data_IF_405350896732
#
_entry.id   IF_405350896732
#
_cell.length_a   1.000
_cell.length_b   1.000
_cell.length_c   1.000
_cell.angle_alpha   90.00
_cell.angle_beta   90.00
_cell.angle_gamma   90.00
#
_symmetry.space_group_name_H-M   'P 1'
#
loop_
_entity.id
_entity.type
_entity.pdbx_description
1 polymer ?
#
# COMPACT_ATOMS: atom_id res chain seq x y z
N UNK A 1 26.20 -14.19 -12.90
CA UNK A 1 26.17 -15.37 -12.28
C UNK A 1 24.86 -15.79 -11.87
N UNK A 2 24.47 -17.16 -12.64
CA UNK A 2 23.14 -17.69 -12.16
C UNK A 2 23.22 -18.05 -10.99
N UNK A 3 21.47 -17.65 -10.58
CA UNK A 3 20.91 -18.01 -9.22
C UNK A 3 20.75 -19.18 -9.11
N UNK A 4 21.23 -19.82 -7.69
CA UNK A 4 20.58 -21.43 -7.74
C UNK A 4 20.37 -21.13 -5.70
N UNK A 5 20.04 -22.56 -5.57
CA UNK A 5 19.69 -22.73 -4.21
C UNK A 5 20.20 -24.39 -4.10
N UNK A 6 20.55 -24.58 -3.04
CA UNK A 6 21.32 -25.65 -2.83
C UNK A 6 20.58 -26.36 -1.83
N UNK A 7 20.48 -27.58 -1.52
CA UNK A 7 20.13 -28.08 -0.16
C UNK A 7 21.17 -28.92 0.45
N UNK A 8 21.40 -28.23 1.65
CA UNK A 8 22.66 -29.39 2.66
C UNK A 8 21.95 -30.34 3.25
N UNK A 9 21.17 -29.70 4.22
CA UNK A 9 20.82 -30.37 5.38
C UNK A 9 19.16 -30.13 5.48
N UNK A 10 18.67 -31.09 5.67
CA UNK A 10 17.14 -31.25 7.06
C UNK A 10 17.77 -31.73 7.98
N UNK A 11 17.67 -30.71 9.18
CA UNK A 11 17.59 -31.07 10.47
C UNK A 11 16.43 -31.03 11.28
N UNK A 12 16.00 -31.84 11.79
CA UNK A 12 14.24 -32.27 12.60
C UNK A 12 15.05 -32.47 14.13
N UNK A 13 14.92 -31.27 15.12
CA UNK A 13 15.03 -31.21 16.20
C UNK A 13 14.06 -31.62 17.35
N UNK A 14 14.00 -33.21 17.26
CA UNK A 14 13.18 -33.36 18.26
C UNK A 14 13.63 -33.46 20.20
N UNK A 15 12.64 -34.01 20.51
CA UNK A 15 12.65 -33.85 22.21
C UNK A 15 13.64 -35.20 22.61
N UNK A 16 14.00 -35.61 22.01
CA UNK A 16 15.08 -36.87 22.49
C UNK A 16 16.71 -37.22 21.77
N UNK A 17 16.06 -36.67 20.41
CA UNK A 17 17.19 -37.05 19.20
C UNK A 17 16.95 -35.94 18.20
N UNK A 18 18.00 -35.60 17.44
CA UNK A 18 18.02 -34.87 16.11
C UNK A 18 18.05 -36.06 15.53
N UNK A 19 16.98 -35.69 14.33
CA UNK A 19 17.01 -36.20 12.75
C UNK A 19 18.03 -35.86 11.49
N UNK A 20 18.92 -36.14 11.22
CA UNK A 20 19.59 -35.17 10.09
C UNK A 20 19.57 -35.95 9.17
N UNK A 21 18.89 -35.34 7.99
CA UNK A 21 18.92 -36.35 6.11
C UNK A 21 20.11 -35.02 5.88
N UNK A 22 21.81 -35.44 5.30
CA UNK A 22 22.48 -35.13 4.36
C UNK A 22 21.77 -35.36 2.92
N UNK A 23 22.00 -34.19 2.03
CA UNK A 23 22.23 -34.09 0.85
C UNK A 23 23.48 -33.70 0.37
N UNK A 24 23.63 -34.84 -1.28
CA UNK A 24 25.09 -34.78 -1.16
C UNK A 24 25.05 -33.87 -2.97
N UNK A 25 25.48 -33.94 -3.15
CA UNK A 25 25.87 -32.60 -5.01
C UNK A 25 25.53 -33.82 -6.12
N UNK A 26 24.74 -33.28 -6.90
CA UNK A 26 23.94 -34.37 -7.87
C UNK A 26 22.63 -35.22 -7.04
N UNK A 27 22.49 -36.64 -7.75
CA UNK A 27 21.24 -37.34 -7.71
C UNK A 27 21.26 -37.39 -5.96
N UNK A 28 19.98 -37.19 -5.43
CA UNK A 28 19.83 -38.16 -3.86
C UNK A 28 18.42 -38.87 -4.01
N UNK A 29 18.73 -40.23 -3.86
CA UNK A 29 17.61 -40.98 -3.90
C UNK A 29 16.99 -41.40 -2.09
N UNK A 30 16.38 -41.38 -1.98
CA UNK A 30 15.11 -41.42 -0.58
C UNK A 30 14.73 -42.58 -0.98
N UNK A 31 15.01 -43.85 -0.23
CA UNK A 31 14.29 -45.60 -0.44
C UNK A 31 14.00 -45.89 1.07
N UNK A 32 13.40 -46.87 1.19
CA UNK A 32 12.71 -47.17 2.34
C UNK A 32 11.52 -47.96 1.85
N UNK A 33 10.96 -48.30 2.85
CA UNK A 33 9.63 -49.16 3.02
C UNK A 33 8.55 -48.51 2.84
N UNK A 34 7.47 -49.06 2.86
CA UNK A 34 5.79 -47.85 2.42
C UNK A 34 6.15 -47.22 4.31
N UNK A 35 5.49 -46.41 4.31
CA UNK A 35 5.12 -45.48 4.95
C UNK A 35 6.55 -45.57 6.82
N UNK A 36 7.49 -44.85 6.20
CA UNK A 36 8.50 -44.62 6.56
C UNK A 36 8.94 -43.68 6.83
N UNK A 37 8.48 -42.45 6.33
CA UNK A 37 8.16 -40.93 6.57
C UNK A 37 9.08 -40.41 5.54
N UNK A 38 9.16 -41.15 4.14
CA UNK A 38 10.30 -40.74 3.03
C UNK A 38 9.29 -39.05 2.58
N UNK A 39 8.06 -39.37 2.42
CA UNK A 39 7.39 -38.03 1.62
C UNK A 39 7.30 -36.90 2.67
N UNK A 40 7.32 -37.62 4.28
CA UNK A 40 7.73 -36.51 5.10
C UNK A 40 9.15 -35.78 4.83
N UNK A 41 9.95 -35.90 4.83
CA UNK A 41 10.75 -35.38 4.04
C UNK A 41 10.88 -34.21 3.05
N UNK A 42 10.67 -34.89 2.19
CA UNK A 42 9.80 -33.90 0.73
C UNK A 42 8.47 -32.66 1.57
N UNK A 43 8.14 -32.77 2.91
CA UNK A 43 7.11 -31.39 3.09
C UNK A 43 7.92 -30.94 4.03
N UNK A 44 8.48 -31.10 4.43
CA UNK A 44 9.64 -30.46 5.40
C UNK A 44 10.49 -29.28 4.63
N UNK A 45 10.78 -29.98 3.38
CA UNK A 45 11.70 -29.60 2.68
C UNK A 45 10.58 -27.98 2.33
N UNK A 46 9.81 -28.66 1.54
CA UNK A 46 8.38 -27.49 0.87
C UNK A 46 8.01 -27.00 1.95
N UNK A 47 7.79 -27.08 3.14
CA UNK A 47 7.36 -26.22 4.64
C UNK A 47 8.70 -24.81 5.16
N UNK A 48 9.56 -25.62 5.13
CA UNK A 48 10.43 -24.56 5.06
C UNK A 48 11.19 -23.56 3.93
N UNK A 49 10.91 -24.05 2.78
CA UNK A 49 10.58 -23.39 1.73
C UNK A 49 9.22 -22.29 1.74
N UNK A 50 8.67 -21.72 2.90
CA UNK A 50 7.47 -21.40 3.31
C UNK A 50 6.34 -21.66 2.56
N UNK A 51 5.91 -23.13 2.60
CA UNK A 51 4.42 -23.51 2.87
C UNK A 51 3.32 -22.96 4.20
N UNK A 52 1.88 -22.72 3.55
CA UNK A 52 1.58 -22.16 4.95
C UNK A 52 1.21 -23.35 6.32
N UNK A 53 1.20 -24.98 5.56
CA UNK A 53 0.95 -26.12 6.13
C UNK A 53 1.77 -27.47 5.77
N UNK A 54 2.27 -28.17 6.55
CA UNK A 54 2.98 -29.21 7.04
C UNK A 54 1.63 -30.60 7.07
N UNK A 55 1.96 -31.78 6.29
CA UNK A 55 0.91 -32.60 6.79
C UNK A 55 2.05 -33.76 7.49
N UNK A 56 1.64 -34.28 8.43
CA UNK A 56 3.17 -34.87 9.21
C UNK A 56 1.74 -36.14 9.61
N UNK A 57 2.13 -37.32 9.88
CA UNK A 57 2.44 -38.24 10.77
C UNK A 57 2.06 -37.98 12.08
N UNK A 58 1.42 -38.71 13.32
CA UNK A 58 1.31 -38.20 14.60
C UNK A 58 2.61 -38.58 14.99
N UNK A 59 3.14 -39.51 14.60
CA UNK A 59 4.98 -40.25 15.06
C UNK A 59 5.50 -38.63 14.91
N UNK A 60 5.81 -38.30 14.12
CA UNK A 60 6.51 -36.87 13.75
C UNK A 60 6.09 -36.04 14.69
N UNK A 61 4.69 -35.88 15.26
CA UNK A 61 4.39 -34.55 15.88
C UNK A 61 4.77 -34.37 16.98
N UNK A 62 4.70 -36.27 17.46
CA UNK A 62 5.11 -36.60 19.37
C UNK A 62 6.44 -36.46 19.53
N UNK A 63 7.76 -36.24 18.25
CA UNK A 63 9.12 -36.76 18.47
C UNK A 63 9.78 -35.00 18.26
N UNK A 64 9.64 -34.26 17.24
CA UNK A 64 10.09 -33.04 16.85
C UNK A 64 9.56 -31.86 17.22
N UNK A 65 10.28 -31.36 17.50
CA UNK A 65 9.75 -29.59 17.98
C UNK A 65 9.83 -28.68 16.96
N UNK A 66 10.60 -28.47 16.45
CA UNK A 66 10.82 -27.36 15.12
C UNK A 66 12.05 -28.20 14.40
N UNK A 67 11.79 -27.67 13.13
CA UNK A 67 12.93 -27.92 12.13
C UNK A 67 13.73 -27.12 11.38
N UNK A 68 15.12 -27.32 10.82
CA UNK A 68 15.61 -26.51 10.86
C UNK A 68 16.10 -26.95 9.16
N UNK A 69 16.84 -25.92 8.29
CA UNK A 69 16.96 -26.18 7.17
C UNK A 69 18.12 -25.63 6.54
N UNK A 70 19.62 -26.30 6.33
CA UNK A 70 20.35 -25.58 5.84
C UNK A 70 20.77 -25.98 4.28
N UNK A 71 21.15 -24.83 3.78
CA UNK A 71 21.00 -24.14 2.50
C UNK A 71 21.92 -23.38 2.19
N UNK A 72 22.50 -23.37 0.92
CA UNK A 72 23.55 -22.07 0.11
C UNK A 72 22.55 -21.80 -0.91
N UNK A 73 22.56 -20.45 -0.88
CA UNK A 73 22.11 -19.47 -1.93
C UNK A 73 23.11 -18.59 -2.55
N UNK A 74 23.33 -18.71 -3.58
CA UNK A 74 24.28 -17.84 -4.44
C UNK A 74 25.77 -17.84 -3.94
N UNK A 75 26.48 -18.98 -3.23
CA UNK A 75 27.29 -19.09 -2.51
C UNK A 75 27.70 -18.54 -0.55
N UNK A 76 26.46 -18.48 -0.60
CA UNK A 76 26.06 -17.86 1.04
C UNK A 76 25.24 -18.96 1.41
N UNK A 77 25.71 -19.51 2.57
CA UNK A 77 25.46 -20.21 3.32
C UNK A 77 23.89 -19.53 4.60
N UNK A 78 22.99 -19.92 4.79
CA UNK A 78 21.66 -19.52 5.50
C UNK A 78 21.30 -21.40 6.34
N UNK A 79 20.79 -20.87 7.57
CA UNK A 79 20.23 -22.02 8.45
C UNK A 79 18.79 -21.29 8.91
N UNK A 80 17.61 -21.68 7.93
CA UNK A 80 16.51 -21.47 8.03
C UNK A 80 15.49 -22.26 9.11
N UNK A 81 15.45 -21.75 10.04
CA UNK A 81 14.45 -22.75 11.45
C UNK A 81 13.25 -22.01 11.52
N UNK A 82 12.46 -23.09 11.71
CA UNK A 82 10.71 -22.66 11.69
C UNK A 82 10.03 -23.82 12.75
N UNK A 83 9.57 -23.21 13.63
CA UNK A 83 8.46 -24.42 14.41
C UNK A 83 7.06 -25.11 13.44
N UNK A 84 6.77 -26.11 13.74
CA UNK A 84 6.14 -26.79 13.08
C UNK A 84 4.49 -27.08 13.65
N UNK A 85 4.36 -26.74 15.20
CA UNK A 85 3.41 -26.43 15.62
C UNK A 85 2.53 -24.88 15.23
N UNK A 86 3.21 -24.21 15.20
CA UNK A 86 3.19 -22.84 15.24
C UNK A 86 3.53 -21.93 13.56
N UNK A 87 2.61 -22.78 12.51
CA UNK A 87 3.14 -22.18 11.56
C UNK A 87 2.98 -20.59 11.25
N UNK A 88 2.66 -20.10 11.62
CA UNK A 88 2.05 -18.41 11.56
C UNK A 88 2.82 -17.55 12.39
N UNK A 89 4.14 -18.38 12.96
CA UNK A 89 5.48 -17.48 13.92
C UNK A 89 6.42 -17.28 13.02
N UNK A 90 7.14 -16.51 13.30
CA UNK A 90 8.38 -15.53 12.31
C UNK A 90 9.18 -16.88 12.33
N UNK A 91 9.47 -16.74 10.83
CA UNK A 91 10.69 -17.81 10.61
C UNK A 91 11.99 -16.86 10.85
N UNK A 92 12.95 -17.91 11.74
CA UNK A 92 14.24 -17.32 12.02
C UNK A 92 15.08 -17.83 11.05
N UNK A 93 16.27 -16.93 10.07
CA UNK A 93 17.31 -16.65 9.36
C UNK A 93 18.49 -16.99 9.90
N UNK A 94 19.55 -17.58 9.88
CA UNK A 94 20.48 -17.13 10.37
C UNK A 94 21.64 -17.71 8.69
N UNK A 95 22.72 -16.49 8.98
CA UNK A 95 23.59 -16.72 7.90
C UNK A 95 25.21 -16.94 8.35
N UNK A 96 25.02 -18.67 8.36
CA UNK A 96 25.48 -19.61 9.36
C UNK A 96 25.34 -21.07 9.53
N UNK A 97 26.08 -22.26 9.48
CA UNK A 97 25.66 -23.27 9.77
C UNK A 97 25.13 -23.34 11.13
N UNK A 98 24.22 -24.82 11.38
CA UNK A 98 23.00 -24.77 12.37
C UNK A 98 23.94 -24.97 13.54
N UNK A 99 25.10 -25.74 13.65
CA UNK A 99 26.11 -25.62 14.32
C UNK A 99 26.74 -24.43 15.41
N UNK A 100 26.65 -22.95 14.28
CA UNK A 100 26.95 -22.12 15.46
C UNK A 100 25.93 -21.17 15.27
N UNK A 101 24.70 -21.88 15.13
CA UNK A 101 23.59 -20.26 15.57
C UNK A 101 23.64 -19.36 16.44
N UNK A 102 23.77 -20.32 17.98
CA UNK A 102 24.18 -19.33 19.20
C UNK A 102 24.84 -18.23 19.48
N UNK A 103 26.24 -18.01 18.07
CA UNK A 103 26.98 -17.10 17.80
C UNK A 103 26.06 -15.83 17.45
N UNK A 104 25.27 -16.39 16.62
CA UNK A 104 24.78 -15.41 15.33
C UNK A 104 23.28 -14.98 15.76
N UNK A 105 23.52 -13.70 15.39
CA UNK A 105 21.51 -12.82 15.58
C UNK A 105 21.48 -13.39 14.16
N UNK A 106 19.70 -14.35 14.73
CA UNK A 106 18.21 -14.48 13.87
C UNK A 106 18.05 -12.83 12.67
N UNK A 107 17.32 -12.69 11.80
CA UNK A 107 16.62 -12.41 11.06
C UNK A 107 15.26 -13.26 11.11
N UNK A 108 14.11 -12.32 11.44
CA UNK A 108 12.63 -12.87 11.77
C UNK A 108 11.90 -12.39 10.68
N UNK A 109 11.27 -13.24 9.94
CA UNK A 109 10.68 -12.78 9.19
C UNK A 109 9.15 -13.86 8.95
N UNK A 110 8.31 -12.96 8.66
CA UNK A 110 6.66 -13.20 8.60
C UNK A 110 6.50 -14.39 7.32
N UNK A 111 6.05 -15.28 7.87
CA UNK A 111 5.56 -16.40 6.82
C UNK A 111 4.54 -15.91 5.79
N UNK A 112 3.87 -15.14 5.89
CA UNK A 112 2.68 -14.56 4.66
C UNK A 112 2.60 -13.15 5.25
N UNK A 113 2.24 -12.96 4.03
CA UNK A 113 1.86 -11.52 3.61
C UNK A 113 0.50 -10.79 4.26
N UNK A 114 0.17 -11.53 5.04
CA UNK A 114 -0.91 -10.71 5.94
C UNK A 114 -0.35 -10.52 7.49
N UNK A 115 0.92 -11.03 8.10
CA UNK A 115 1.54 -10.30 8.74
C UNK A 115 2.21 -9.56 8.92
N UNK A 116 1.99 -8.31 9.12
CA UNK A 116 2.62 -7.28 8.98
C UNK A 116 3.57 -6.93 10.08
N UNK A 117 4.06 -7.51 11.02
CA UNK A 117 4.48 -7.63 12.63
C UNK A 117 5.90 -7.77 12.93
N UNK A 118 6.72 -8.62 11.19
CA UNK A 118 7.82 -8.85 11.28
C UNK A 118 8.76 -7.97 11.46
N UNK A 119 9.84 -8.08 11.96
CA UNK A 119 11.29 -6.84 11.89
C UNK A 119 11.65 -7.24 10.27
N UNK A 120 11.95 -8.11 10.05
CA UNK A 120 13.47 -7.99 8.74
C UNK A 120 11.68 -8.24 7.37
N UNK A 121 10.74 -8.01 6.93
CA UNK A 121 9.74 -8.27 6.34
C UNK A 121 9.10 -9.79 6.33
N UNK A 122 8.80 -10.12 4.57
CA UNK A 122 8.41 -11.49 4.57
C UNK A 122 9.17 -12.49 3.95
N UNK A 123 8.99 -13.74 4.64
CA UNK A 123 10.11 -14.66 4.35
C UNK A 123 9.95 -14.95 2.60
N UNK A 124 9.03 -14.72 1.93
CA UNK A 124 8.84 -15.22 0.54
C UNK A 124 9.47 -13.96 0.19
N UNK A 125 9.94 -12.93 0.61
CA UNK A 125 10.58 -11.73 -0.24
C UNK A 125 12.70 -12.14 0.39
N UNK A 126 12.50 -12.42 1.05
CA UNK A 126 14.12 -12.74 1.69
C UNK A 126 14.31 -13.62 0.23
N UNK A 127 13.87 -15.01 0.19
CA UNK A 127 13.83 -15.96 -1.00
C UNK A 127 14.13 -15.51 -2.38
N UNK A 128 13.44 -14.00 -2.70
CA UNK A 128 13.66 -13.56 -4.01
C UNK A 128 14.63 -12.58 -4.13
N UNK A 129 14.87 -11.79 -3.26
CA UNK A 129 16.07 -11.07 -3.29
C UNK A 129 17.32 -12.26 -2.76
N UNK A 130 17.61 -13.18 -1.95
CA UNK A 130 18.49 -14.23 -1.92
C UNK A 130 18.75 -14.55 -3.41
N UNK A 131 17.94 -14.82 -4.04
CA UNK A 131 18.13 -16.01 -5.35
C UNK A 131 18.02 -14.57 -6.74
N UNK A 132 18.42 -13.08 -6.54
CA UNK A 132 18.27 -12.22 -7.08
C UNK A 132 16.79 -12.23 -8.37
N UNK A 133 15.58 -12.51 -8.05
CA UNK A 133 14.64 -12.47 -8.71
C UNK A 133 13.98 -11.22 -8.42
N UNK A 134 13.32 -10.49 -9.43
CA UNK A 134 12.48 -9.56 -9.80
C UNK A 134 11.38 -9.39 -9.11
N UNK A 135 10.92 -8.11 -8.16
CA UNK A 135 9.70 -8.38 -7.18
C UNK A 135 8.68 -7.90 -8.26
N UNK A 136 8.12 -8.54 -9.22
CA UNK A 136 6.71 -7.76 -9.60
C UNK A 136 5.66 -8.00 -9.08
N UNK A 137 4.46 -7.85 -9.67
CA UNK A 137 3.40 -7.41 -9.82
C UNK A 137 2.73 -8.04 -10.66
N UNK A 138 2.09 -9.33 -11.02
CA UNK A 138 1.70 -9.58 -11.85
C UNK A 138 0.28 -9.60 -12.25
N UNK A 139 -0.76 -9.52 -12.97
CA UNK A 139 -2.39 -9.32 -13.14
C UNK A 139 -2.62 -10.37 -12.95
N UNK A 140 -3.39 -10.63 -12.16
CA UNK A 140 -4.34 -12.27 -12.19
C UNK A 140 -5.21 -12.64 -13.20
N UNK A 141 -5.09 -11.74 -14.12
CA UNK A 141 -6.67 -11.96 -15.27
C UNK A 141 -5.53 -10.79 -16.37
N UNK A 142 -4.80 -11.27 -17.31
CA UNK A 142 -4.41 -10.12 -18.35
C UNK A 142 -5.05 -9.53 -19.31
N UNK A 143 -6.24 -10.57 -19.62
CA UNK A 143 -7.53 -10.70 -20.46
C UNK A 143 -8.01 -9.46 -20.04
N UNK A 144 -8.36 -8.97 -18.76
CA UNK A 144 -9.44 -8.06 -17.92
C UNK A 144 -9.06 -6.56 -17.95
N UNK A 145 -9.47 -5.62 -18.63
CA UNK A 145 -8.98 -3.93 -18.24
C UNK A 145 -8.88 -3.67 -17.01
N UNK A 146 -9.55 -4.25 -16.17
CA UNK A 146 -9.26 -3.66 -14.77
C UNK A 146 -9.14 -4.99 -13.75
N UNK A 147 -7.82 -5.44 -14.01
CA UNK A 147 -7.86 -6.89 -12.79
C UNK A 147 -6.42 -6.49 -12.01
N UNK A 148 -6.95 -7.27 -10.74
CA UNK A 148 -6.36 -7.04 -9.79
C UNK A 148 -4.78 -7.42 -9.68
N UNK A 149 -3.85 -6.88 -9.32
CA UNK A 149 -2.23 -7.02 -9.83
C UNK A 149 -1.61 -7.88 -8.36
N UNK A 150 -1.42 -9.02 -8.69
CA UNK A 150 -0.91 -9.91 -7.45
C UNK A 150 0.67 -10.02 -7.20
N UNK A 151 1.28 -9.86 -6.27
CA UNK A 151 2.52 -9.62 -6.07
C UNK A 151 3.24 -11.24 -6.37
N UNK A 152 4.33 -11.06 -6.94
CA UNK A 152 4.92 -12.30 -7.00
C UNK A 152 5.32 -13.07 -5.49
N UNK A 153 5.23 -14.28 -5.54
CA UNK A 153 5.86 -15.37 -4.06
C UNK A 153 7.15 -15.82 -4.66
N UNK A 154 8.03 -16.28 -4.11
CA UNK A 154 8.68 -17.53 -4.27
C UNK A 154 7.58 -18.67 -4.32
N UNK A 155 6.72 -18.71 -3.68
CA UNK A 155 5.79 -19.92 -3.93
C UNK A 155 5.29 -20.26 -5.18
N UNK A 156 4.31 -19.11 -5.57
CA UNK A 156 4.72 -19.33 -7.24
C UNK A 156 5.66 -19.97 -7.99
N UNK A 157 6.80 -19.72 -7.57
CA UNK A 157 7.92 -20.31 -8.51
C UNK A 157 8.40 -21.69 -7.94
N UNK A 158 8.54 -21.63 -6.96
CA UNK A 158 8.81 -23.47 -6.51
C UNK A 158 7.72 -24.66 -6.93
N UNK A 159 6.59 -24.02 -7.24
CA UNK A 159 5.69 -24.94 -7.03
C UNK A 159 6.63 -25.79 -9.01
N UNK A 160 7.38 -25.45 -9.54
CA UNK A 160 7.83 -25.75 -10.85
C UNK A 160 9.11 -26.41 -10.54
N UNK A 161 9.46 -26.88 -9.37
CA UNK A 161 10.66 -27.57 -8.92
C UNK A 161 10.21 -28.70 -7.71
N UNK A 162 8.64 -28.67 -7.20
CA UNK A 162 8.69 -29.38 -6.07
C UNK A 162 6.83 -29.92 -6.37
N UNK A 163 7.10 -31.08 -7.08
CA UNK A 163 5.90 -32.10 -7.17
C UNK A 163 5.67 -32.94 -6.13
N UNK A 164 4.54 -33.24 -5.61
CA UNK A 164 4.51 -34.66 -4.01
C UNK A 164 3.25 -35.14 -5.13
N UNK A 165 3.29 -36.34 -4.29
CA UNK A 165 3.05 -37.56 -4.73
C UNK A 165 1.54 -37.17 -5.44
N UNK A 166 0.69 -36.58 -5.12
CA UNK A 166 -0.60 -36.24 -5.10
C UNK A 166 -0.87 -35.93 -7.04
N UNK A 167 0.14 -35.65 -6.86
CA UNK A 167 -0.26 -33.88 -8.21
C UNK A 167 0.59 -34.96 -9.52
N UNK A 168 1.56 -36.02 -9.06
CA UNK A 168 2.15 -36.79 -9.87
C UNK A 168 1.32 -38.04 -10.60
N UNK A 169 -0.22 -38.23 -9.68
CA UNK A 169 -1.20 -39.18 -10.35
C UNK A 169 -2.21 -38.61 -10.66
N UNK A 170 -2.18 -36.86 -10.36
CA UNK A 170 -3.75 -36.11 -11.01
C UNK A 170 -3.43 -35.39 -12.32
N UNK A 171 -4.94 -35.32 -12.69
CA UNK A 171 -5.09 -34.42 -14.06
C UNK A 171 -4.58 -33.15 -13.69
N UNK A 172 -4.36 -32.17 -12.29
CA UNK A 172 -4.83 -31.15 -11.64
C UNK A 172 -3.23 -30.88 -11.55
N UNK A 173 -2.00 -31.27 -12.55
CA UNK A 173 -0.41 -30.72 -12.17
C UNK A 173 -0.72 -29.33 -12.82
N UNK A 174 0.17 -28.53 -11.31
CA UNK A 174 0.20 -27.02 -11.34
C UNK A 174 -1.26 -25.98 -11.84
N UNK A 175 -2.59 -26.94 -11.02
CA UNK A 175 -3.79 -26.29 -11.10
C UNK A 175 -4.38 -26.13 -12.79
N UNK A 176 -4.10 -26.77 -13.38
CA UNK A 176 -4.38 -26.90 -14.67
C UNK A 176 -6.20 -26.97 -14.70
N UNK A 177 -7.08 -27.82 -13.53
CA UNK A 177 -8.02 -27.77 -13.81
C UNK A 177 -8.99 -26.21 -13.28
N UNK A 178 -8.57 -25.85 -12.82
CA UNK A 178 -8.58 -24.15 -12.17
C UNK A 178 -8.04 -23.28 -12.96
N UNK A 179 -9.50 -22.91 -13.62
CA UNK A 179 -8.85 -21.84 -14.91
C UNK A 179 -8.63 -20.63 -14.32
N UNK A 180 -8.68 -19.75 -13.04
CA UNK A 180 -8.31 -18.87 -12.87
C UNK A 180 -6.57 -18.76 -11.91
N UNK A 181 -6.69 -19.65 -11.45
CA UNK A 181 -4.87 -20.23 -11.02
C UNK A 181 -4.34 -20.95 -12.41
N UNK A 182 -4.98 -21.40 -13.32
CA UNK A 182 -3.72 -22.00 -14.37
C UNK A 182 -3.43 -20.12 -15.14
N UNK A 183 -4.54 -19.57 -15.23
CA UNK A 183 -4.18 -17.74 -15.86
C UNK A 183 -2.85 -17.36 -15.16
N UNK A 184 -3.01 -17.29 -13.84
CA UNK A 184 -1.84 -16.95 -12.73
C UNK A 184 -0.57 -17.71 -13.12
N UNK A 185 -0.85 -19.43 -13.01
CA UNK A 185 0.44 -19.41 -13.43
C UNK A 185 1.28 -19.33 -14.84
N UNK A 186 0.38 -19.35 -16.05
CA UNK A 186 0.48 -18.89 -17.16
C UNK A 186 1.75 -18.06 -17.22
N UNK A 187 1.22 -16.64 -16.17
CA UNK A 187 1.76 -15.63 -16.44
C UNK A 187 3.06 -15.55 -15.83
N UNK A 188 3.38 -16.62 -14.11
CA UNK A 188 4.34 -16.69 -13.78
C UNK A 188 5.42 -17.50 -14.17
N UNK A 189 5.03 -18.95 -15.25
CA UNK A 189 5.92 -19.08 -16.02
C UNK A 189 6.53 -17.97 -17.19
N UNK A 190 5.64 -17.63 -18.04
CA UNK A 190 6.33 -16.50 -18.66
C UNK A 190 7.34 -15.59 -17.77
N UNK A 191 7.32 -14.99 -16.38
CA UNK A 191 8.23 -14.32 -16.00
C UNK A 191 9.32 -15.50 -15.74
N UNK A 192 9.56 -16.33 -15.38
CA UNK A 192 10.62 -17.56 -15.19
C UNK A 192 11.62 -17.89 -16.30
N UNK A 193 10.63 -17.51 -17.85
CA UNK A 193 11.48 -17.36 -19.12
C UNK A 193 12.06 -15.89 -19.23
N UNK A 194 11.38 -15.15 -18.58
CA UNK A 194 12.60 -13.91 -18.71
C UNK A 194 11.80 -13.42 -20.01
N UNK A 195 10.28 -13.77 -20.36
CA UNK A 195 9.76 -13.21 -21.05
C UNK A 195 8.57 -11.68 -21.05
N UNK A 196 8.53 -11.55 -20.01
CA UNK A 196 7.95 -10.76 -19.35
C UNK A 196 9.28 -9.32 -19.34
N UNK A 197 8.91 -8.43 -20.06
CA UNK A 197 9.48 -7.28 -20.14
C UNK A 197 9.20 -6.22 -18.79
N UNK A 198 9.97 -6.09 -17.99
CA UNK A 198 10.01 -5.45 -16.46
C UNK A 198 9.00 -4.50 -16.62
N UNK A 199 9.72 -3.61 -17.58
CA UNK A 199 9.32 -2.07 -18.32
C UNK A 199 7.55 -2.25 -18.73
N UNK A 200 7.54 -3.11 -18.87
CA UNK A 200 5.77 -3.23 -19.02
C UNK A 200 4.82 -3.63 -18.53
N UNK A 201 5.34 -4.45 -17.89
CA UNK A 201 4.05 -4.66 -16.45
C UNK A 201 4.22 -3.46 -15.85
N UNK A 202 5.41 -2.77 -15.30
CA UNK A 202 5.87 -1.57 -14.33
C UNK A 202 4.25 -0.53 -15.02
N UNK A 203 4.54 -0.56 -16.24
CA UNK A 203 3.75 0.90 -16.80
C UNK A 203 2.58 0.27 -17.13
N UNK A 204 1.85 -1.17 -16.93
CA UNK A 204 0.44 -1.76 -16.99
C UNK A 204 0.30 -1.26 -15.43
N UNK A 205 1.15 -1.51 -14.55
CA UNK A 205 0.91 -1.14 -12.98
C UNK A 205 0.01 0.46 -12.49
N UNK A 206 1.17 1.14 -13.46
CA UNK A 206 0.88 2.28 -13.08
C UNK A 206 -0.67 3.25 -13.69
N UNK A 207 -0.65 2.86 -15.38
CA UNK A 207 -1.88 2.33 -16.20
C UNK A 207 -3.05 2.04 -15.19
N UNK A 208 -3.00 1.03 -14.28
CA UNK A 208 -4.11 0.26 -13.32
C UNK A 208 -4.67 1.58 -12.26
N UNK A 209 -3.50 1.94 -11.71
CA UNK A 209 -3.30 2.94 -10.48
C UNK A 209 -4.01 4.00 -10.69
N UNK A 210 -3.62 4.33 -11.98
CA UNK A 210 -4.51 6.22 -12.16
C UNK A 210 -6.03 5.79 -13.23
N UNK A 211 -5.92 4.47 -13.57
CA UNK A 211 -7.55 4.03 -14.05
C UNK A 211 -8.16 4.24 -12.64
N UNK A 212 -7.96 3.79 -11.71
CA UNK A 212 -8.62 3.54 -10.10
C UNK A 212 -8.87 4.81 -9.91
N UNK A 213 -7.65 5.65 -9.22
CA UNK A 213 -7.86 6.77 -8.91
C UNK A 213 -8.73 8.00 -10.30
N UNK A 214 -8.82 7.98 -11.07
CA UNK A 214 -9.85 8.26 -11.95
C UNK A 214 -11.27 7.83 -11.62
N UNK A 215 -11.83 6.65 -11.62
CA UNK A 215 -12.71 5.74 -11.07
C UNK A 215 -13.48 6.85 -10.04
N UNK A 216 -12.18 6.99 -9.02
CA UNK A 216 -12.53 7.57 -7.39
C UNK A 216 -13.25 8.83 -7.47
N UNK A 217 -12.70 9.75 -8.46
CA UNK A 217 -12.17 11.03 -9.20
C UNK A 217 -13.88 11.16 -9.44
N UNK A 218 -14.12 10.32 -10.31
CA UNK A 218 -15.62 9.98 -11.18
C UNK A 218 -16.57 9.92 -10.32
N UNK A 219 -17.10 8.92 -9.25
CA UNK A 219 -17.83 8.86 -7.94
C UNK A 219 -17.82 10.44 -7.54
N UNK A 220 -16.82 11.10 -7.22
CA UNK A 220 -16.79 12.02 -6.06
C UNK A 220 -17.62 12.98 -6.75
N UNK A 221 -17.50 13.16 -8.11
CA UNK A 221 -17.80 14.10 -9.02
C UNK A 221 -18.99 13.87 -8.89
N UNK A 222 -19.69 12.65 -9.36
CA UNK A 222 -20.98 11.89 -9.37
C UNK A 222 -21.62 12.79 -8.34
N UNK A 223 -21.41 11.89 -7.24
CA UNK A 223 -22.08 12.02 -5.74
C UNK A 223 -22.16 13.87 -4.86
N UNK A 224 -21.02 14.67 -6.12
CA UNK A 224 -21.11 15.94 -5.83
C UNK A 224 -21.78 16.81 -6.41
N UNK A 225 -21.88 16.72 -8.03
CA UNK A 225 -22.87 16.59 -9.01
C UNK A 225 -24.09 16.20 -8.46
N UNK A 226 -24.88 15.01 -8.13
CA UNK A 226 -26.35 14.79 -7.30
C UNK A 226 -26.78 15.60 -5.80
N UNK A 227 -25.84 15.68 -5.06
CA UNK A 227 -25.69 16.73 -4.11
C UNK A 227 -26.44 18.04 -4.69
N UNK A 228 -25.87 18.58 -5.61
CA UNK A 228 -25.65 20.10 -5.89
C UNK A 228 -27.07 19.91 -6.77
N UNK A 229 -27.88 18.57 -7.58
CA UNK A 229 -28.99 18.91 -8.28
C UNK A 229 -29.79 18.70 -7.09
N UNK A 230 -29.59 18.17 -5.83
CA UNK A 230 -30.86 17.54 -4.95
C UNK A 230 -30.60 19.22 -4.27
N UNK A 231 -29.71 20.11 -4.05
CA UNK A 231 -30.19 21.16 -3.08
C UNK A 231 -30.56 22.60 -4.21
N UNK A 232 -31.29 22.15 -5.58
CA UNK A 232 -31.52 22.95 -6.38
C UNK A 232 -31.20 24.30 -7.30
N UNK A 233 -29.73 23.83 -7.33
CA UNK A 233 -28.69 24.24 -8.52
C UNK A 233 -28.41 23.21 -9.13
N UNK A 234 -29.56 23.34 -10.41
CA UNK A 234 -29.47 22.26 -11.98
C UNK A 234 -28.09 22.22 -12.40
N UNK A 235 -27.23 23.16 -12.67
CA UNK A 235 -26.09 23.40 -12.96
C UNK A 235 -25.02 24.28 -12.77
N UNK A 236 -23.80 24.12 -13.36
CA UNK A 236 -23.04 25.48 -13.09
C UNK A 236 -23.60 26.35 -14.23
N UNK A 237 -24.02 26.54 -15.70
CA UNK A 237 -24.53 27.16 -16.12
C UNK A 237 -25.58 28.05 -15.62
N UNK A 238 -26.52 27.54 -14.57
CA UNK A 238 -27.65 28.15 -13.63
C UNK A 238 -27.13 29.05 -12.50
N UNK A 239 -26.02 28.56 -12.22
CA UNK A 239 -25.53 29.36 -11.19
C UNK A 239 -24.58 30.75 -11.81
N UNK A 240 -24.00 30.51 -13.00
CA UNK A 240 -24.24 31.77 -14.10
C UNK A 240 -24.41 32.68 -14.31
N UNK A 241 -25.55 32.31 -14.62
CA UNK A 241 -27.21 32.64 -15.40
C UNK A 241 -27.86 33.70 -13.81
N UNK A 242 -28.00 32.94 -12.71
CA UNK A 242 -27.56 33.83 -11.45
C UNK A 242 -27.20 35.15 -11.29
N UNK A 243 -25.54 34.60 -10.97
CA UNK A 243 -24.69 36.10 -11.27
C UNK A 243 -24.89 37.27 -12.31
N UNK A 244 -25.42 36.40 -13.56
CA UNK A 244 -25.28 37.78 -14.36
C UNK A 244 -27.07 38.37 -14.11
N UNK A 245 -27.85 37.41 -13.97
CA UNK A 245 -29.17 37.99 -13.10
C UNK A 245 -28.73 39.25 -11.95
N UNK A 246 -28.01 38.75 -10.91
CA UNK A 246 -27.46 39.95 -9.85
C UNK A 246 -26.86 41.15 -10.35
N UNK A 247 -25.95 40.79 -11.45
CA UNK A 247 -24.89 41.88 -11.48
C UNK A 247 -25.77 42.94 -12.88
N UNK A 248 -27.14 42.16 -13.31
CA UNK A 248 -28.12 43.34 -13.92
C UNK A 248 -29.04 44.33 -13.06
N UNK A 249 -29.46 43.59 -11.80
CA UNK A 249 -29.95 43.78 -10.54
C UNK A 249 -28.78 45.35 -10.05
N UNK A 250 -27.64 44.69 -9.61
CA UNK A 250 -26.44 45.47 -9.21
C UNK A 250 -26.08 47.17 -10.54
N UNK A 251 -26.33 46.74 -11.18
CA UNK A 251 -26.18 47.76 -12.51
C UNK A 251 -27.23 48.74 -12.48
N UNK A 252 -28.64 48.23 -12.67
CA UNK A 252 -29.70 48.94 -12.36
C UNK A 252 -29.83 49.75 -11.24
N UNK A 253 -29.95 49.02 -9.88
CA UNK A 253 -29.77 49.67 -8.55
C UNK A 253 -28.88 50.97 -8.70
N UNK A 254 -27.24 51.04 -9.01
CA UNK A 254 -26.63 51.75 -9.42
C UNK A 254 -27.39 52.74 -10.51
N UNK A 255 -27.91 52.80 -11.37
CA UNK A 255 -28.58 53.79 -12.48
C UNK A 255 -29.60 54.58 -11.74
N UNK A 256 -30.66 53.53 -11.02
CA UNK A 256 -31.27 54.40 -10.17
C UNK A 256 -30.90 54.97 -8.92
N UNK A 257 -29.33 54.53 -8.36
CA UNK A 257 -28.67 55.64 -7.57
C UNK A 257 -28.13 56.87 -7.82
N UNK A 258 -27.93 56.60 -9.83
CA UNK A 258 -27.10 57.94 -10.13
C UNK A 258 -28.10 59.17 -10.48
N UNK A 259 -29.57 58.31 -10.83
CA UNK A 259 -30.58 59.41 -10.94
C UNK A 259 -31.81 59.73 -10.33
N UNK A 260 -31.50 59.25 -8.84
CA UNK A 260 -31.44 59.66 -7.58
C UNK A 260 -30.93 60.97 -6.94
N UNK A 261 -29.15 60.61 -7.08
CA UNK A 261 -28.21 61.42 -6.79
C UNK A 261 -28.28 62.82 -7.92
N UNK A 262 -28.69 62.53 -9.11
CA UNK A 262 -28.66 63.78 -10.30
C UNK A 262 -30.27 64.61 -10.10
N UNK A 263 -31.13 63.58 -9.61
CA UNK A 263 -32.23 64.50 -9.24
C UNK A 263 -32.40 64.89 -7.55
N UNK A 264 -31.81 64.58 -6.55
CA UNK A 264 -31.32 65.40 -5.69
C UNK A 264 -30.48 66.31 -6.37
N UNK A 265 -29.33 66.08 -7.18
CA UNK A 265 -28.87 67.22 -7.59
C UNK A 265 -30.03 68.71 -7.99
N UNK A 266 -30.60 68.22 -8.69
CA UNK A 266 -30.96 69.08 -9.22
C UNK A 266 -32.12 70.03 -8.86
N UNK A 267 -32.12 69.94 -7.35
CA UNK A 267 -33.63 70.53 -6.38
C UNK A 267 -32.51 71.82 -6.12
N UNK A 268 -31.79 72.72 -6.95
CA UNK A 268 -30.54 73.74 -6.23
C UNK A 268 -31.30 74.80 -5.83
N UNK A 269 -30.43 74.82 -4.71
CA UNK A 269 -30.91 76.42 -3.58
C UNK A 269 -30.24 75.59 -2.15
N UNK A 270 -30.77 74.54 -1.95
CA UNK A 270 -31.07 74.30 -0.34
C UNK A 270 -29.48 73.29 -0.60
N UNK A 271 -29.47 72.68 -0.94
CA UNK A 271 -28.33 71.93 -1.42
C UNK A 271 -27.11 71.69 -1.29
N UNK A 272 -27.55 73.27 -2.21
CA UNK A 272 -25.24 73.83 -1.40
C UNK A 272 -25.40 74.62 -0.45
N UNK A 273 -26.54 75.10 0.32
CA UNK A 273 -26.64 75.37 2.26
C UNK A 273 -25.96 74.14 2.73
N UNK A 274 -27.16 73.05 2.38
CA UNK A 274 -26.75 71.98 3.64
C UNK A 274 -25.10 71.46 3.87
N UNK A 275 -24.71 71.14 2.21
CA UNK A 275 -23.57 70.93 1.74
C UNK A 275 -22.66 72.16 2.42
N UNK A 276 -22.65 73.20 2.64
CA UNK A 276 -21.86 74.14 3.32
C UNK A 276 -21.84 74.21 4.52
N UNK A 277 -22.90 73.71 5.31
CA UNK A 277 -23.13 73.73 6.39
C UNK A 277 -22.69 72.34 7.12
N UNK A 278 -22.89 71.35 6.49
CA UNK A 278 -22.10 69.63 6.49
C UNK A 278 -20.38 69.63 6.63
N UNK A 279 -20.21 70.49 5.73
CA UNK A 279 -18.67 70.68 5.51
C UNK A 279 -18.23 71.79 7.00
N UNK A 280 -19.24 72.50 7.32
CA UNK A 280 -18.42 73.62 8.64
C UNK A 280 -18.84 72.57 9.58
N UNK A 281 -19.53 71.88 9.60
CA UNK A 281 -20.58 71.21 10.58
C UNK A 281 -18.81 69.81 10.82
N UNK A 282 -18.10 69.14 9.79
CA UNK A 282 -17.67 68.53 9.83
C UNK A 282 -15.70 69.17 10.46
N UNK A 283 -15.88 69.89 9.71
CA UNK A 283 -15.07 71.23 10.25
C UNK A 283 -14.95 71.34 11.98
N UNK A 284 -15.92 71.92 12.48
CA UNK A 284 -16.09 71.62 14.04
C UNK A 284 -16.08 70.69 14.67
N UNK A 285 -16.30 69.25 14.42
CA UNK A 285 -16.57 67.87 14.78
C UNK A 285 -15.23 68.06 14.53
N UNK A 286 -14.23 68.07 13.79
CA UNK A 286 -12.67 67.52 13.98
C UNK A 286 -11.80 68.71 14.70
N UNK A 287 -12.46 69.68 14.72
CA UNK A 287 -12.00 70.43 15.89
C UNK A 287 -11.98 70.06 17.58
N UNK A 288 -12.99 69.64 17.31
CA UNK A 288 -13.81 69.25 18.80
C UNK A 288 -12.88 68.37 19.55
N UNK A 289 -12.89 66.78 18.05
CA UNK A 289 -11.37 66.05 18.64
C UNK A 289 -10.25 66.09 18.87
N UNK A 290 -9.81 66.92 17.71
CA UNK A 290 -8.61 67.84 18.76
C UNK A 290 -8.81 68.13 19.56
N UNK A 291 -9.21 69.28 20.21
CA UNK A 291 -9.19 69.57 21.32
C UNK A 291 -9.59 68.70 22.66
N UNK A 292 -10.15 67.43 22.30
CA UNK A 292 -10.16 66.35 23.03
C UNK A 292 -9.18 65.73 23.25
N UNK A 293 -8.86 65.40 22.69
CA UNK A 293 -6.90 64.51 22.31
C UNK A 293 -6.20 65.79 23.06
N UNK A 294 -6.10 66.99 22.66
CA UNK A 294 -4.95 68.21 23.50
C UNK A 294 -5.48 68.02 24.93
N UNK A 295 -6.51 68.14 25.38
CA UNK A 295 -7.18 67.85 27.18
C UNK A 295 -6.81 66.20 27.14
N UNK A 296 -7.02 65.18 26.27
CA UNK A 296 -6.35 63.93 27.27
C UNK A 296 -4.95 63.87 27.00
N UNK A 297 -4.45 64.42 26.22
CA UNK A 297 -2.73 64.60 26.63
C UNK A 297 -2.53 65.28 28.01
N UNK A 298 -2.94 66.50 28.10
CA UNK A 298 -3.18 67.88 29.62
C UNK A 298 -2.93 66.34 30.49
N UNK A 299 -4.67 65.64 30.63
CA UNK A 299 -4.72 64.92 31.79
C UNK A 299 -3.53 63.54 31.75
N UNK A 300 -3.10 63.35 30.67
CA UNK A 300 -2.29 61.99 30.73
C UNK A 300 -0.90 62.73 31.48
N UNK A 301 -0.59 63.99 31.10
CA UNK A 301 0.96 64.76 31.65
C UNK A 301 0.54 65.17 32.90
N UNK A 302 -0.52 65.22 33.46
CA UNK A 302 -1.24 65.63 34.75
C UNK A 302 -0.78 64.06 35.98
N UNK A 303 -1.36 63.23 34.96
CA UNK A 303 -1.82 61.96 36.00
C UNK A 303 -0.07 61.51 36.16
N UNK A 304 1.47 61.80 34.87
CA UNK A 304 2.44 60.93 34.99
C UNK A 304 3.03 62.22 36.25
N UNK A 305 2.80 63.26 36.88
CA UNK A 305 3.33 64.30 37.64
C UNK A 305 3.26 64.07 39.46
N UNK A 306 2.01 62.65 39.42
CA UNK A 306 1.78 61.90 40.72
C UNK A 306 2.41 60.83 40.68
#
# INVERSE_FOLDING_TARGET
MKSYLRIERLILVGVRKNYIVKFEDGLNIIHGDSDTGKSSILEFINYLLGASKIELADEIISSVNYAAFEVIINDSAYTIVRDIYKPQNFIEVYQCPFERREAFISRKYAPNFSNNNAPDGFFSDFLMDALNFPKLKLKVSPTQVTSQFKRLSFRNIIKYSYVNQDDMGSKSLLGMTDWAKYTYTKEVFKYIYNVLDTDISDIEQQISDKRSELNNLRKKYEHVSEFLRETGYESIPSIDDAIEECDLIYDSLNIELHSLNSSMMANSDNYNQFKSYHSEFNLKIKMIVRSIEEINLKKDQYIRLK
#
